data_IF_668083907534
#
_entry.id   IF_668083907534
#
_cell.length_a   1.000
_cell.length_b   1.000
_cell.length_c   1.000
_cell.angle_alpha   90.00
_cell.angle_beta   90.00
_cell.angle_gamma   90.00
#
_symmetry.space_group_name_H-M   'P 1'
#
loop_
_entity.id
_entity.type
_entity.pdbx_description
1 polymer ?
#
# COMPACT_ATOMS: atom_id res chain seq x y z
N UNK A 1 26.41 26.74 74.99
CA UNK A 1 25.36 26.09 73.86
C UNK A 1 24.93 26.90 73.02
N UNK A 2 26.00 26.19 70.98
CA UNK A 2 25.45 27.18 70.26
C UNK A 2 24.42 26.80 69.41
N UNK A 3 23.42 27.12 68.99
CA UNK A 3 22.83 26.85 67.55
C UNK A 3 22.69 27.08 66.42
N UNK A 4 23.19 25.99 65.91
CA UNK A 4 23.41 26.24 64.61
C UNK A 4 22.15 25.83 64.03
N UNK A 5 22.22 26.97 62.60
CA UNK A 5 20.60 27.35 62.22
C UNK A 5 21.02 27.03 60.82
N UNK A 6 20.36 25.28 60.24
CA UNK A 6 20.25 25.08 58.76
C UNK A 6 19.51 25.60 58.09
N UNK A 7 19.91 26.69 56.94
CA UNK A 7 19.14 27.09 56.10
C UNK A 7 19.01 25.69 54.91
N UNK A 8 17.62 25.12 54.54
CA UNK A 8 16.97 24.29 53.33
C UNK A 8 17.14 25.16 52.22
N UNK A 9 17.99 25.81 51.44
CA UNK A 9 17.64 26.29 50.31
C UNK A 9 17.20 25.39 49.92
N UNK A 10 15.82 25.69 49.19
CA UNK A 10 14.68 24.71 48.53
C UNK A 10 15.11 25.41 46.71
N UNK A 11 15.74 24.74 46.34
CA UNK A 11 15.80 24.75 44.63
C UNK A 11 14.53 24.51 44.28
N UNK A 12 13.89 25.80 43.62
CA UNK A 12 12.93 25.86 42.89
C UNK A 12 13.26 25.11 41.20
N UNK A 13 13.26 24.49 41.01
CA UNK A 13 13.26 23.82 39.06
C UNK A 13 12.20 24.37 38.66
N UNK A 14 12.26 25.90 38.60
CA UNK A 14 10.72 25.80 37.56
C UNK A 14 11.18 25.15 35.96
N UNK A 15 10.30 24.11 35.72
CA UNK A 15 9.70 23.58 34.91
C UNK A 15 8.88 25.06 34.17
N UNK A 16 10.01 25.66 33.00
CA UNK A 16 9.32 26.65 32.43
C UNK A 16 8.82 25.60 31.30
N UNK A 17 7.71 25.20 31.29
CA UNK A 17 6.48 24.66 30.38
C UNK A 17 7.06 25.78 28.70
N UNK A 18 8.30 24.88 27.96
CA UNK A 18 8.18 25.30 26.90
C UNK A 18 7.03 25.67 25.78
N UNK A 19 6.58 26.61 25.20
CA UNK A 19 5.46 26.61 24.51
C UNK A 19 5.50 25.69 22.93
N UNK A 20 5.04 25.13 22.77
CA UNK A 20 4.80 24.13 21.63
C UNK A 20 5.01 25.08 20.50
N UNK A 21 5.77 24.71 19.72
CA UNK A 21 6.08 25.25 18.42
C UNK A 21 4.77 25.73 17.91
N UNK A 22 4.27 27.28 17.07
CA UNK A 22 3.62 27.36 16.86
C UNK A 22 2.41 26.40 15.19
N UNK A 23 3.43 25.82 14.75
CA UNK A 23 3.51 25.11 13.48
C UNK A 23 2.93 23.96 14.09
N UNK A 24 3.59 23.04 15.17
CA UNK A 24 3.17 22.21 15.50
C UNK A 24 1.72 22.31 16.71
N UNK A 25 1.47 23.08 17.16
CA UNK A 25 0.16 23.65 17.83
C UNK A 25 -0.92 23.52 16.34
N UNK A 26 -0.62 24.50 15.34
CA UNK A 26 -1.62 24.18 14.21
C UNK A 26 -2.28 23.10 13.50
N UNK A 27 -1.02 22.50 13.11
CA UNK A 27 -1.28 20.90 12.66
C UNK A 27 -1.75 20.27 13.56
N UNK A 28 -1.58 20.26 15.15
CA UNK A 28 -2.44 19.52 15.73
C UNK A 28 -4.33 19.50 16.26
N UNK A 29 -3.95 20.80 16.22
CA UNK A 29 -5.46 21.02 16.15
C UNK A 29 -6.57 21.30 14.86
N UNK A 30 -5.81 21.46 14.26
CA UNK A 30 -6.66 20.88 12.34
C UNK A 30 -6.95 19.57 12.35
N UNK A 31 -5.76 18.86 12.96
CA UNK A 31 -6.00 16.87 12.09
C UNK A 31 -7.03 16.90 13.40
N UNK A 32 -6.98 17.03 14.74
CA UNK A 32 -7.77 16.66 16.07
C UNK A 32 -8.96 16.78 15.55
N UNK A 33 -9.23 18.24 15.27
CA UNK A 33 -10.61 18.56 15.09
C UNK A 33 -11.36 17.82 13.50
N UNK A 34 -10.12 17.58 12.51
CA UNK A 34 -10.82 16.37 11.53
C UNK A 34 -10.79 14.99 12.27
N UNK A 35 -10.68 14.71 13.00
CA UNK A 35 -10.49 13.01 13.59
C UNK A 35 -9.30 12.29 12.86
N UNK A 36 -7.81 13.43 12.20
CA UNK A 36 -7.25 12.58 11.77
C UNK A 36 -6.58 12.00 12.93
N UNK A 37 -5.03 10.91 13.00
CA UNK A 37 -4.10 10.40 14.07
C UNK A 37 -2.97 11.53 13.93
N UNK A 38 -2.53 11.71 15.07
CA UNK A 38 -0.85 11.72 15.46
C UNK A 38 0.22 11.22 16.53
N UNK A 39 0.87 11.28 16.28
CA UNK A 39 1.97 10.94 17.39
C UNK A 39 3.04 11.77 17.66
N UNK A 40 3.19 12.34 18.79
CA UNK A 40 4.23 12.89 18.99
C UNK A 40 5.72 12.11 19.55
N UNK A 41 6.60 13.09 19.48
CA UNK A 41 8.01 12.87 19.47
C UNK A 41 8.21 12.63 20.75
N UNK A 42 9.40 11.81 21.46
CA UNK A 42 9.34 11.68 22.76
C UNK A 42 9.63 12.52 23.23
N UNK A 43 8.88 13.02 24.39
CA UNK A 43 9.17 14.51 25.40
C UNK A 43 7.76 14.92 25.04
N UNK A 44 7.21 15.10 23.38
CA UNK A 44 5.59 15.49 23.37
C UNK A 44 5.97 17.23 22.49
N UNK A 45 6.86 17.19 22.58
CA UNK A 45 7.32 18.76 21.74
C UNK A 45 7.32 18.95 20.46
N UNK A 46 6.88 18.00 19.54
CA UNK A 46 6.95 18.00 18.01
C UNK A 46 6.12 16.68 17.82
N UNK A 47 6.27 16.36 16.52
CA UNK A 47 5.29 15.26 15.74
C UNK A 47 6.11 14.47 14.69
N UNK A 48 5.87 13.22 15.40
CA UNK A 48 6.54 12.07 14.35
C UNK A 48 5.55 11.14 13.75
N UNK A 49 4.56 11.63 13.56
CA UNK A 49 2.99 10.87 12.58
C UNK A 49 2.05 11.95 12.64
N UNK A 50 1.74 11.85 11.43
CA UNK A 50 0.56 12.78 10.65
C UNK A 50 -0.49 11.62 9.91
N UNK A 51 -1.29 11.14 10.15
CA UNK A 51 -2.69 10.53 9.52
C UNK A 51 -3.37 11.49 9.55
N UNK A 52 -3.87 12.33 8.32
CA UNK A 52 -4.45 13.33 7.62
C UNK A 52 -5.97 12.59 7.52
N UNK A 53 -7.32 12.90 8.22
CA UNK A 53 -9.02 12.13 8.04
C UNK A 53 -9.56 13.23 7.41
N UNK A 54 -10.40 12.81 7.13
CA UNK A 54 -11.33 13.94 6.06
C UNK A 54 -12.75 14.17 6.75
N UNK A 55 -13.55 14.59 7.54
CA UNK A 55 -14.59 14.47 8.24
C UNK A 55 -15.62 13.83 7.15
N UNK A 56 -16.29 12.97 7.47
CA UNK A 56 -17.81 13.16 6.78
C UNK A 56 -17.63 12.72 5.25
N UNK A 57 -16.27 12.19 5.21
CA UNK A 57 -15.81 11.49 3.81
C UNK A 57 -16.39 10.42 3.25
N UNK A 58 -18.17 10.31 2.72
CA UNK A 58 -18.89 9.36 1.70
C UNK A 58 -17.94 9.04 0.83
N UNK A 59 -17.95 7.91 0.11
CA UNK A 59 -17.80 6.60 -1.16
C UNK A 59 -17.20 7.68 -2.27
N UNK A 60 -17.86 9.37 -2.43
CA UNK A 60 -18.13 9.86 -3.60
C UNK A 60 -18.01 11.55 -3.57
N UNK A 61 -17.84 11.82 -2.23
CA UNK A 61 -17.78 13.34 -2.10
C UNK A 61 -16.73 13.40 -0.43
N UNK A 62 -15.42 13.17 -0.73
CA UNK A 62 -14.63 13.51 -0.21
C UNK A 62 -14.11 14.79 0.35
N UNK A 63 -14.43 15.71 -0.36
CA UNK A 63 -13.44 17.01 -0.47
C UNK A 63 -14.82 17.72 -0.10
N UNK A 64 -15.79 18.00 0.56
CA UNK A 64 -16.77 19.61 0.11
C UNK A 64 -15.91 19.93 1.96
N UNK A 65 -15.64 19.32 3.18
CA UNK A 65 -15.47 19.87 4.64
C UNK A 65 -13.84 19.32 4.75
N UNK A 66 -13.36 19.65 3.19
CA UNK A 66 -11.64 19.26 3.94
C UNK A 66 -10.78 20.44 4.05
N UNK A 67 -10.61 20.14 5.54
CA UNK A 67 -10.01 21.28 6.49
C UNK A 67 -8.01 21.38 5.87
N UNK A 68 -7.64 20.86 5.12
CA UNK A 68 -6.55 20.89 4.69
C UNK A 68 -5.97 21.68 3.67
N UNK A 69 -5.67 23.12 3.67
CA UNK A 69 -5.91 24.02 2.62
C UNK A 69 -4.16 23.86 2.51
N UNK A 70 -3.71 25.01 1.62
CA UNK A 70 -1.98 25.27 1.58
C UNK A 70 -1.49 25.38 2.66
N UNK A 71 -2.06 26.17 3.71
CA UNK A 71 -1.65 27.37 4.32
C UNK A 71 -1.35 25.72 5.54
N UNK A 72 -2.00 24.89 5.58
CA UNK A 72 -1.69 23.95 6.14
C UNK A 72 -0.67 22.78 6.09
N UNK A 73 -0.75 22.60 4.99
CA UNK A 73 0.72 22.27 4.65
C UNK A 73 1.57 23.10 4.46
N UNK A 74 1.81 24.16 4.64
CA UNK A 74 2.99 25.02 4.60
C UNK A 74 3.46 24.73 6.40
N UNK A 75 2.32 24.68 7.31
CA UNK A 75 2.29 24.47 8.80
C UNK A 75 3.12 23.08 9.15
N UNK A 76 2.67 22.66 8.21
CA UNK A 76 3.11 20.91 8.21
C UNK A 76 5.04 20.88 7.76
N UNK A 77 5.03 21.43 6.59
CA UNK A 77 6.29 21.50 6.25
C UNK A 77 7.85 21.65 7.64
N UNK A 78 6.95 22.63 8.15
CA UNK A 78 7.82 23.15 9.46
C UNK A 78 8.29 21.92 10.65
N UNK A 79 7.46 21.13 10.56
CA UNK A 79 7.38 19.92 11.40
C UNK A 79 8.39 19.05 10.57
N UNK A 80 9.87 19.17 10.63
CA UNK A 80 10.88 18.63 10.43
C UNK A 80 10.77 17.19 11.03
N UNK A 81 10.51 17.31 12.04
CA UNK A 81 10.38 15.74 12.79
C UNK A 81 9.81 14.42 12.34
N UNK A 82 8.78 14.85 11.32
CA UNK A 82 7.97 13.94 10.49
C UNK A 82 8.65 12.85 10.11
N UNK A 83 8.31 11.24 10.91
CA UNK A 83 8.93 10.26 9.92
C UNK A 83 7.80 9.67 9.43
N UNK A 84 6.48 9.68 9.63
CA UNK A 84 5.03 9.50 8.75
C UNK A 84 4.45 10.23 8.59
N UNK A 85 3.68 10.45 7.10
CA UNK A 85 3.15 11.13 6.73
C UNK A 85 1.66 10.63 5.76
N UNK A 86 0.24 10.21 6.08
CA UNK A 86 -0.44 9.86 5.34
C UNK A 86 -1.09 10.98 4.94
N UNK A 87 -1.94 11.42 3.65
CA UNK A 87 -2.60 12.04 3.36
C UNK A 87 -4.03 11.48 2.23
N UNK A 88 -4.66 11.31 3.03
CA UNK A 88 -6.38 10.81 2.41
C UNK A 88 -6.92 11.42 1.89
N UNK A 89 -7.56 11.67 0.37
CA UNK A 89 -8.95 12.05 -0.14
C UNK A 89 -9.20 13.34 0.04
N UNK A 90 -8.26 14.44 0.02
CA UNK A 90 -8.09 15.56 0.29
C UNK A 90 -7.73 16.63 -1.06
N UNK A 91 -8.21 18.09 -0.72
CA UNK A 91 -8.20 18.63 -2.41
C UNK A 91 -6.29 19.15 -2.15
N UNK A 92 -5.33 18.31 -1.69
CA UNK A 92 -4.19 18.64 -1.78
C UNK A 92 -3.75 18.39 -3.56
N UNK A 93 -2.87 19.32 -4.41
CA UNK A 93 -2.55 19.46 -5.12
C UNK A 93 -0.92 19.80 -5.32
N UNK A 94 -0.10 19.94 -6.46
CA UNK A 94 0.99 20.18 -6.15
C UNK A 94 2.09 21.12 -5.88
N UNK A 95 0.81 22.20 -6.15
CA UNK A 95 1.57 23.32 -5.55
C UNK A 95 1.65 23.28 -4.09
N UNK A 96 0.35 22.72 -3.31
CA UNK A 96 0.11 23.02 -1.63
C UNK A 96 1.56 22.00 -1.10
N UNK A 97 1.78 20.69 -1.90
CA UNK A 97 2.21 19.89 -1.43
C UNK A 97 3.74 20.16 -1.58
N UNK A 98 4.05 21.18 -2.08
CA UNK A 98 5.71 21.80 -2.70
C UNK A 98 6.20 21.95 -1.33
N UNK A 99 6.03 22.25 -0.86
CA UNK A 99 6.78 22.48 1.13
C UNK A 99 7.46 21.50 1.57
N UNK A 100 6.72 20.30 1.44
CA UNK A 100 7.04 19.02 1.95
C UNK A 100 8.25 18.42 1.38
N UNK A 101 8.89 18.96 0.69
CA UNK A 101 10.34 18.38 0.45
C UNK A 101 11.17 19.00 1.72
N UNK A 102 10.86 19.59 2.45
CA UNK A 102 11.26 19.93 3.71
C UNK A 102 11.41 19.10 4.21
N UNK A 103 10.51 18.19 4.45
CA UNK A 103 10.52 17.06 5.64
C UNK A 103 11.24 15.57 5.42
N UNK A 104 12.42 15.82 5.30
CA UNK A 104 13.99 15.42 5.23
C UNK A 104 13.80 13.81 5.95
N UNK A 105 13.05 14.31 7.20
CA UNK A 105 13.01 12.42 7.96
C UNK A 105 12.01 11.79 7.42
N UNK A 106 10.96 12.03 6.72
CA UNK A 106 10.66 10.80 6.62
C UNK A 106 10.69 9.96 5.77
N UNK A 107 10.02 8.50 6.38
CA UNK A 107 10.62 7.15 6.48
C UNK A 107 9.20 6.73 5.31
N UNK A 108 7.96 7.42 5.86
CA UNK A 108 6.83 6.82 5.19
C UNK A 108 6.10 7.65 4.94
N UNK A 109 5.70 7.84 3.76
CA UNK A 109 4.85 9.03 2.64
C UNK A 109 3.48 8.34 1.80
N UNK A 110 2.34 8.69 2.14
CA UNK A 110 1.31 8.13 1.23
C UNK A 110 0.76 8.72 0.99
N UNK A 111 -0.05 9.04 -0.55
CA UNK A 111 -1.32 10.04 -1.16
C UNK A 111 -2.27 8.89 -1.37
N UNK A 112 -3.38 8.97 -0.88
CA UNK A 112 -4.75 7.94 -1.62
C UNK A 112 -5.49 8.82 -1.70
N UNK A 113 -6.29 8.86 -2.72
CA UNK A 113 -7.42 9.59 -3.66
C UNK A 113 -7.15 11.04 -3.91
N UNK A 114 -5.85 11.48 -4.16
CA UNK A 114 -5.35 12.77 -4.31
C UNK A 114 -5.10 12.94 -5.65
N UNK A 115 -6.38 13.17 -6.47
CA UNK A 115 -6.55 13.12 -8.07
C UNK A 115 -5.88 14.38 -8.70
N UNK A 116 -5.37 15.22 -7.98
CA UNK A 116 -4.87 16.57 -8.55
C UNK A 116 -3.71 16.22 -8.30
N UNK A 117 -2.71 15.27 -8.12
CA UNK A 117 -1.26 15.23 -7.67
C UNK A 117 -0.60 14.51 -9.23
N UNK A 118 0.09 14.96 -9.66
CA UNK A 118 0.85 14.42 -10.64
C UNK A 118 2.41 14.39 -10.62
N UNK A 119 3.48 14.06 -12.03
CA UNK A 119 4.74 14.00 -11.33
C UNK A 119 5.18 15.08 -11.15
N UNK A 120 5.17 16.31 -11.26
CA UNK A 120 5.54 17.72 -11.01
C UNK A 120 5.20 18.01 -9.02
N UNK A 121 4.26 17.04 -8.41
CA UNK A 121 4.81 17.32 -7.49
C UNK A 121 4.89 16.53 -6.97
N UNK A 122 5.35 14.96 -7.15
CA UNK A 122 6.31 13.94 -7.14
C UNK A 122 8.22 14.62 -7.03
N UNK A 123 8.06 15.46 -8.20
CA UNK A 123 9.19 15.33 -8.16
C UNK A 123 9.72 16.66 -6.96
N UNK A 124 9.08 17.09 -6.08
CA UNK A 124 9.31 17.63 -4.85
C UNK A 124 9.71 16.51 -3.98
N UNK A 125 9.39 15.74 -3.75
CA UNK A 125 9.98 14.08 -2.67
C UNK A 125 11.01 14.05 -3.35
N UNK A 126 11.31 14.38 -4.81
CA UNK A 126 13.22 13.76 -4.89
C UNK A 126 14.30 13.78 -3.85
N UNK A 127 14.25 14.67 -2.92
CA UNK A 127 15.25 14.87 -2.10
C UNK A 127 15.02 14.08 -0.86
N UNK A 128 13.90 13.47 -0.59
CA UNK A 128 13.66 12.76 0.57
C UNK A 128 14.30 11.49 0.74
N UNK A 129 15.65 11.66 0.90
CA UNK A 129 16.67 10.55 1.06
C UNK A 129 16.26 9.26 1.69
N UNK A 130 15.30 9.27 2.87
CA UNK A 130 15.09 8.30 4.06
C UNK A 130 13.86 7.85 3.91
N UNK A 131 13.35 7.89 2.81
CA UNK A 131 12.16 7.03 2.32
C UNK A 131 12.06 5.82 2.15
N UNK A 132 11.70 5.13 2.66
CA UNK A 132 11.55 3.83 3.15
C UNK A 132 10.53 3.13 2.21
N UNK A 133 9.10 3.60 2.52
CA UNK A 133 7.84 3.32 1.70
C UNK A 133 7.16 4.29 1.57
N UNK A 134 6.62 4.34 0.17
CA UNK A 134 5.74 5.54 -0.49
C UNK A 134 5.04 5.07 -1.31
N UNK A 135 3.70 5.78 -1.38
CA UNK A 135 2.54 5.34 -2.25
C UNK A 135 1.18 6.48 -3.03
N UNK A 136 1.18 6.46 -3.65
CA UNK A 136 0.52 7.30 -4.05
C UNK A 136 -0.97 6.64 -5.47
N UNK A 137 -1.79 6.08 -3.86
CA UNK A 137 -3.16 5.41 -4.61
C UNK A 137 -4.03 6.55 -5.27
N UNK A 138 -4.44 6.20 -6.36
CA UNK A 138 -5.73 6.86 -6.85
C UNK A 138 -5.42 8.36 -7.29
N UNK A 139 -3.93 8.68 -7.56
CA UNK A 139 -3.12 9.48 -8.13
C UNK A 139 -3.52 10.01 -9.48
N UNK A 140 -2.93 11.09 -10.17
CA UNK A 140 -2.78 11.41 -11.51
C UNK A 140 -1.23 10.87 -12.12
N UNK A 141 -0.61 10.22 -11.07
CA UNK A 141 1.21 10.57 -11.50
C UNK A 141 1.24 9.61 -12.19
N UNK A 142 2.19 9.70 -13.10
CA UNK A 142 2.34 8.38 -14.31
C UNK A 142 3.44 7.67 -13.95
N UNK A 143 4.54 8.34 -13.45
CA UNK A 143 5.83 7.97 -12.52
C UNK A 143 7.15 7.87 -13.32
N UNK A 144 6.77 9.01 -14.47
CA UNK A 144 8.04 9.59 -14.86
C UNK A 144 9.16 10.38 -13.92
N UNK A 145 8.48 11.02 -12.47
CA UNK A 145 9.34 11.69 -12.16
C UNK A 145 10.00 10.79 -11.63
N UNK A 146 10.00 9.38 -11.53
CA UNK A 146 11.21 8.47 -10.79
C UNK A 146 12.68 8.26 -11.14
N UNK A 147 12.52 8.98 -12.33
CA UNK A 147 14.12 9.64 -13.39
C UNK A 147 14.63 10.88 -12.00
N UNK A 148 14.17 11.43 -11.58
CA UNK A 148 14.85 12.45 -10.50
C UNK A 148 14.92 11.90 -8.84
N UNK A 149 14.20 10.69 -8.97
CA UNK A 149 14.40 10.39 -7.46
C UNK A 149 15.66 9.28 -7.16
N UNK A 150 16.94 9.28 -8.02
CA UNK A 150 18.19 8.47 -8.07
C UNK A 150 18.39 8.19 -6.58
N UNK A 151 18.22 9.02 -5.83
CA UNK A 151 18.41 9.18 -4.29
C UNK A 151 17.83 8.18 -3.63
N UNK A 152 16.38 7.60 -3.88
CA UNK A 152 15.89 6.84 -2.81
C UNK A 152 16.25 5.68 -2.57
N UNK A 153 17.76 4.69 -2.54
CA UNK A 153 17.82 4.14 -2.29
C UNK A 153 17.63 3.04 -1.13
N UNK A 154 16.87 3.63 0.02
CA UNK A 154 16.39 2.86 0.93
C UNK A 154 14.67 2.47 0.78
N UNK A 155 14.07 3.14 -0.28
CA UNK A 155 12.95 2.03 -0.79
C UNK A 155 13.07 1.08 -1.15
N UNK A 156 11.62 0.79 -0.50
CA UNK A 156 11.75 -1.14 -0.56
C UNK A 156 10.37 -1.23 -0.97
N UNK A 157 9.24 -0.31 -0.67
CA UNK A 157 7.83 -0.62 -0.93
C UNK A 157 6.74 0.78 -1.67
N UNK A 158 6.63 0.35 -2.81
CA UNK A 158 6.04 1.08 -3.72
C UNK A 158 4.33 0.73 -4.01
N UNK A 159 3.53 1.56 -3.87
CA UNK A 159 2.03 1.22 -4.06
C UNK A 159 1.43 2.69 -5.40
N UNK A 160 1.22 1.85 -6.38
CA UNK A 160 0.35 2.85 -7.60
C UNK A 160 -0.52 2.02 -7.95
N UNK A 161 -1.40 1.21 -6.93
CA UNK A 161 -3.14 0.99 -7.02
C UNK A 161 -3.85 1.92 -7.40
N UNK A 162 -4.46 2.16 -8.62
CA UNK A 162 -5.47 2.93 -9.08
C UNK A 162 -4.55 4.32 -9.66
N UNK A 163 -3.49 4.04 -9.75
CA UNK A 163 -2.95 5.39 -9.94
C UNK A 163 -3.03 5.78 -12.17
N UNK A 164 -2.29 6.70 -12.53
CA UNK A 164 -1.94 6.78 -13.92
C UNK A 164 -0.58 6.46 -14.35
N UNK A 165 0.27 5.55 -13.63
CA UNK A 165 1.72 4.98 -13.90
C UNK A 165 1.30 4.09 -15.29
N UNK A 166 2.12 4.61 -16.18
CA UNK A 166 2.04 3.99 -17.55
C UNK A 166 3.61 3.44 -18.07
N UNK A 167 3.78 2.97 -19.28
CA UNK A 167 4.67 2.02 -19.28
C UNK A 167 6.38 2.74 -18.89
N UNK A 168 6.39 4.01 -19.57
CA UNK A 168 7.59 4.73 -19.33
C UNK A 168 7.81 4.89 -17.87
N UNK A 169 6.18 5.63 -16.76
CA UNK A 169 6.38 5.62 -15.27
C UNK A 169 7.33 4.25 -14.82
N UNK A 170 6.60 3.08 -15.10
CA UNK A 170 6.85 1.87 -14.63
C UNK A 170 8.50 1.39 -15.41
N UNK A 171 8.68 1.71 -16.14
CA UNK A 171 10.24 1.71 -16.80
C UNK A 171 11.35 2.66 -15.88
N UNK A 172 10.97 4.07 -15.62
CA UNK A 172 11.77 4.50 -14.82
C UNK A 172 11.59 4.28 -13.03
N UNK A 173 10.73 3.39 -12.29
CA UNK A 173 10.28 3.00 -11.91
C UNK A 173 11.17 1.66 -11.56
N UNK A 174 11.54 0.89 -12.20
CA UNK A 174 12.31 0.02 -12.35
C UNK A 174 13.62 0.17 -12.47
N UNK A 175 13.74 1.06 -13.12
CA UNK A 175 15.67 1.98 -13.28
C UNK A 175 16.15 2.32 -12.17
N UNK A 176 14.99 3.28 -11.25
CA UNK A 176 15.45 4.26 -10.43
C UNK A 176 15.50 3.38 -9.24
N UNK A 177 14.82 2.60 -8.70
CA UNK A 177 14.10 1.85 -7.59
C UNK A 177 14.69 0.11 -7.12
N UNK A 178 16.32 -0.05 -7.84
CA UNK A 178 16.42 -1.60 -7.84
C UNK A 178 16.00 -1.98 -6.54
N UNK A 179 16.07 -1.27 -5.46
CA UNK A 179 15.93 -2.26 -4.06
C UNK A 179 14.56 -2.42 -3.56
N UNK A 180 13.48 -2.57 -4.46
CA UNK A 180 12.15 -2.69 -4.06
C UNK A 180 12.14 -4.24 -3.89
N UNK A 181 10.97 -4.48 -2.69
CA UNK A 181 10.91 -5.49 -2.37
C UNK A 181 9.29 -6.06 -2.48
N UNK A 182 8.53 -4.80 -2.31
CA UNK A 182 7.12 -5.20 -2.54
C UNK A 182 6.54 -3.65 -3.46
N UNK A 183 5.71 -3.91 -4.77
CA UNK A 183 5.43 -3.13 -5.34
C UNK A 183 3.77 -3.29 -5.41
N UNK A 184 3.20 -2.53 -5.60
CA UNK A 184 1.30 -2.20 -5.93
C UNK A 184 0.86 -1.90 -6.98
N UNK A 185 0.45 -2.49 -8.27
CA UNK A 185 0.41 -1.73 -9.64
C UNK A 185 -1.26 -2.15 -10.24
N UNK A 186 -1.71 -2.69 -9.12
CA UNK A 186 -3.18 -3.11 -9.23
C UNK A 186 -4.13 -1.88 -9.57
N UNK A 187 -4.44 -1.78 -11.25
CA UNK A 187 -5.65 -1.35 -11.44
C UNK A 187 -4.90 0.24 -12.21
N UNK A 188 -3.26 0.02 -12.35
CA UNK A 188 -2.61 0.44 -13.15
C UNK A 188 -2.79 0.57 -14.75
N UNK A 189 -2.44 1.46 -15.43
CA UNK A 189 -2.42 2.21 -16.88
C UNK A 189 -1.06 1.25 -17.89
N UNK A 190 -0.06 0.51 -17.02
CA UNK A 190 0.80 0.00 -18.53
C UNK A 190 -0.06 -1.09 -19.11
N UNK A 191 0.93 -1.25 -20.05
CA UNK A 191 0.71 -2.81 -21.10
C UNK A 191 1.43 -3.68 -20.71
N UNK A 192 1.42 -4.55 -21.84
CA UNK A 192 2.15 -5.62 -22.34
C UNK A 192 3.68 -5.24 -22.54
N UNK A 193 3.92 -3.98 -22.94
CA UNK A 193 5.19 -3.31 -23.41
C UNK A 193 5.85 -2.72 -22.07
N UNK A 194 4.80 -2.31 -20.90
CA UNK A 194 5.66 -1.72 -19.70
C UNK A 194 6.17 -3.00 -18.84
N UNK A 195 5.72 -4.09 -18.51
CA UNK A 195 6.05 -5.24 -18.36
C UNK A 195 7.13 -5.89 -17.98
N UNK A 196 8.28 -6.14 -19.13
CA UNK A 196 9.16 -6.51 -19.25
C UNK A 196 10.37 -5.47 -18.09
N UNK A 197 10.28 -4.20 -18.13
CA UNK A 197 10.96 -3.61 -17.24
C UNK A 197 10.92 -4.79 -15.52
N UNK A 198 9.81 -4.97 -15.23
CA UNK A 198 9.66 -5.60 -14.18
C UNK A 198 10.98 -6.16 -13.89
N UNK A 199 11.56 -7.11 -14.41
CA UNK A 199 12.21 -8.29 -14.26
C UNK A 199 13.85 -7.55 -13.91
N UNK A 200 13.89 -6.20 -13.96
CA UNK A 200 15.22 -5.41 -13.28
C UNK A 200 14.92 -5.14 -11.84
N UNK A 201 14.27 -5.90 -11.68
CA UNK A 201 13.46 -5.64 -9.60
C UNK A 201 14.20 -6.74 -9.26
N UNK A 202 14.87 -7.63 -9.20
CA UNK A 202 16.03 -8.57 -8.52
C UNK A 202 15.68 -9.01 -7.23
N UNK A 203 15.12 -7.88 -6.19
CA UNK A 203 14.80 -8.39 -4.80
C UNK A 203 13.15 -8.19 -4.76
N UNK A 204 12.27 -8.65 -5.70
CA UNK A 204 10.99 -8.19 -5.19
C UNK A 204 10.05 -9.47 -5.07
N UNK A 205 10.00 -9.25 -4.02
CA UNK A 205 9.31 -10.64 -3.03
C UNK A 205 7.67 -10.85 -3.39
N UNK A 206 7.32 -9.17 -3.39
CA UNK A 206 5.26 -9.34 -3.20
C UNK A 206 5.60 -8.51 -4.20
N UNK A 207 4.32 -8.60 -5.33
CA UNK A 207 3.70 -8.33 -6.50
C UNK A 207 2.03 -8.35 -6.51
N UNK A 208 1.65 -7.04 -6.25
CA UNK A 208 0.05 -7.00 -7.02
C UNK A 208 0.62 -6.28 -8.25
N UNK A 209 -0.51 -6.99 -8.94
CA UNK A 209 -0.48 -6.78 -10.72
C UNK A 209 -1.97 -6.45 -10.98
N UNK A 210 -1.92 -5.59 -12.02
CA UNK A 210 -3.69 -5.82 -12.30
C UNK A 210 -3.83 -4.28 -13.08
N UNK A 211 -4.43 -4.41 -14.27
CA UNK A 211 -4.86 -3.58 -15.52
C UNK A 211 -5.30 -4.08 -16.41
N UNK A 212 -6.48 -3.14 -16.72
CA UNK A 212 -7.18 -4.00 -18.29
C UNK A 212 -6.20 -3.82 -19.87
N UNK A 213 -5.07 -3.07 -19.43
CA UNK A 213 -4.29 -2.66 -20.83
C UNK A 213 -3.45 -3.77 -21.11
N UNK A 214 -3.27 -4.81 -20.18
CA UNK A 214 -1.66 -5.96 -20.70
C UNK A 214 -2.32 -7.59 -20.18
N UNK A 215 -2.41 -8.46 -21.06
CA UNK A 215 -2.50 -9.96 -21.03
C UNK A 215 -1.75 -10.53 -20.36
N UNK A 216 -2.13 -12.01 -20.29
CA UNK A 216 -1.36 -12.57 -19.43
C UNK A 216 0.21 -13.05 -20.02
N UNK A 217 0.15 -12.66 -21.40
CA UNK A 217 1.47 -12.68 -21.76
C UNK A 217 2.63 -11.97 -20.95
N UNK A 218 2.19 -11.00 -20.17
CA UNK A 218 2.84 -9.58 -19.74
C UNK A 218 3.43 -10.84 -18.17
N UNK A 219 2.82 -11.75 -17.48
CA UNK A 219 3.31 -12.25 -16.61
C UNK A 219 4.65 -13.37 -17.28
N UNK A 220 4.63 -13.56 -18.01
CA UNK A 220 6.16 -14.00 -18.21
C UNK A 220 7.37 -13.44 -18.29
N UNK A 221 7.50 -12.30 -17.36
CA UNK A 221 8.34 -11.84 -17.60
C UNK A 221 9.13 -11.96 -16.03
N UNK A 222 7.95 -12.31 -14.78
CA UNK A 222 8.04 -12.36 -13.59
C UNK A 222 8.58 -13.58 -13.65
N UNK A 223 8.84 -14.40 -14.33
CA UNK A 223 9.57 -15.80 -14.30
C UNK A 223 10.67 -15.83 -13.43
N UNK A 224 11.64 -14.72 -13.74
CA UNK A 224 13.18 -14.97 -13.26
C UNK A 224 12.89 -13.99 -11.66
N UNK A 225 12.24 -13.30 -10.96
CA UNK A 225 12.06 -13.02 -9.74
C UNK A 225 11.87 -14.03 -8.62
N UNK A 226 12.27 -13.49 -7.61
CA UNK A 226 12.23 -14.20 -6.35
C UNK A 226 10.94 -13.89 -5.99
N UNK A 227 9.71 -13.73 -6.45
CA UNK A 227 8.47 -13.63 -5.58
C UNK A 227 8.06 -14.83 -4.80
N UNK A 228 7.63 -14.21 -3.70
CA UNK A 228 7.08 -15.37 -2.69
C UNK A 228 5.77 -15.04 -2.32
N UNK A 229 5.07 -13.62 -2.94
CA UNK A 229 3.67 -13.23 -3.07
C UNK A 229 3.64 -12.91 -4.20
N UNK A 230 2.17 -13.07 -4.94
CA UNK A 230 1.41 -12.47 -6.12
C UNK A 230 0.08 -12.36 -5.94
N UNK A 231 -0.53 -10.77 -6.03
CA UNK A 231 -1.80 -11.03 -6.38
C UNK A 231 -2.34 -10.48 -7.98
N UNK A 232 -3.10 -11.36 -8.15
CA UNK A 232 -3.33 -11.39 -10.01
C UNK A 232 -4.94 -10.43 -9.87
N UNK A 233 -5.11 -9.44 -10.76
CA UNK A 233 -6.45 -9.11 -10.77
C UNK A 233 -6.80 -8.56 -12.41
N UNK A 234 -7.64 -8.13 -12.71
CA UNK A 234 -7.95 -7.06 -13.95
C UNK A 234 -7.92 -8.20 -15.27
N UNK A 235 -9.14 -9.19 -15.09
CA UNK A 235 -8.18 -10.19 -16.20
C UNK A 235 -7.13 -11.17 -16.04
N UNK A 236 -5.89 -10.71 -15.27
CA UNK A 236 -4.67 -11.00 -15.15
C UNK A 236 -4.77 -12.95 -14.27
N UNK A 237 -6.19 -12.54 -13.51
CA UNK A 237 -6.31 -13.77 -12.41
C UNK A 237 -7.29 -14.89 -13.45
N UNK A 238 -7.25 -14.40 -15.02
CA UNK A 238 -7.73 -15.51 -16.17
C UNK A 238 -7.19 -16.63 -15.81
N UNK A 239 -7.56 -17.99 -16.72
CA UNK A 239 -6.65 -19.43 -16.82
C UNK A 239 -5.73 -19.45 -17.13
N UNK A 240 -5.30 -18.34 -18.08
CA UNK A 240 -3.88 -18.17 -18.74
C UNK A 240 -3.32 -17.27 -17.51
N UNK A 241 -3.57 -16.82 -17.32
CA UNK A 241 -2.86 -16.16 -16.33
C UNK A 241 -2.44 -17.20 -14.95
N UNK A 242 -3.24 -17.71 -14.74
CA UNK A 242 -2.67 -18.75 -13.92
C UNK A 242 -1.99 -19.83 -14.30
N UNK A 243 -2.16 -20.22 -15.49
CA UNK A 243 -0.98 -21.16 -16.26
C UNK A 243 0.56 -20.55 -16.37
N UNK A 244 0.67 -19.30 -16.63
CA UNK A 244 1.71 -18.50 -17.14
C UNK A 244 2.65 -18.22 -15.41
N UNK A 245 1.65 -17.73 -14.59
CA UNK A 245 2.67 -17.79 -13.10
C UNK A 245 3.14 -19.74 -12.81
N UNK A 246 2.42 -20.83 -13.13
CA UNK A 246 3.21 -21.87 -12.90
C UNK A 246 5.02 -22.45 -12.96
N UNK A 247 4.96 -21.33 -13.28
CA UNK A 247 6.74 -21.51 -13.65
C UNK A 247 7.42 -20.68 -12.53
N UNK A 248 6.98 -20.04 -11.65
CA UNK A 248 7.51 -19.32 -10.48
C UNK A 248 7.65 -19.82 -9.28
N UNK A 249 8.14 -20.47 -9.46
CA UNK A 249 8.46 -21.49 -8.17
C UNK A 249 8.52 -21.63 -6.86
N UNK A 250 8.95 -20.34 -6.66
CA UNK A 250 9.32 -19.33 -5.64
C UNK A 250 8.05 -19.05 -4.54
N UNK A 251 6.78 -18.65 -5.70
CA UNK A 251 5.77 -18.66 -5.07
C UNK A 251 5.02 -19.32 -3.71
N UNK A 252 4.99 -18.49 -2.97
CA UNK A 252 3.80 -19.14 -1.37
C UNK A 252 2.64 -19.01 -1.40
N UNK A 253 2.08 -17.93 -1.92
CA UNK A 253 1.01 -17.32 -1.68
C UNK A 253 0.48 -16.29 -2.80
N UNK A 254 -1.11 -16.80 -3.78
CA UNK A 254 -1.50 -16.22 -4.45
C UNK A 254 -2.85 -15.98 -4.22
N UNK A 255 -3.09 -14.92 -4.47
CA UNK A 255 -4.74 -14.09 -4.22
C UNK A 255 -4.92 -13.59 -6.09
N UNK A 256 -6.47 -14.55 -6.51
CA UNK A 256 -6.95 -13.93 -7.32
C UNK A 256 -7.98 -13.17 -7.17
N UNK A 257 -8.22 -12.00 -7.57
CA UNK A 257 -9.33 -11.16 -7.28
C UNK A 257 -11.02 -11.01 -7.45
N UNK A 258 -10.78 -11.46 -8.56
CA UNK A 258 -12.07 -11.15 -9.80
C UNK A 258 -12.51 -12.80 -10.49
N UNK A 259 -12.68 -14.17 -9.78
CA UNK A 259 -13.02 -15.15 -10.52
C UNK A 259 -14.19 -15.50 -10.51
N UNK A 260 -15.45 -14.54 -10.63
CA UNK A 260 -16.80 -14.82 -10.61
C UNK A 260 -16.93 -15.46 -11.64
N UNK A 261 -15.78 -14.95 -13.09
CA UNK A 261 -16.00 -16.30 -14.38
C UNK A 261 -15.24 -17.00 -14.72
N UNK A 262 -14.37 -17.59 -13.35
CA UNK A 262 -13.39 -19.03 -13.66
C UNK A 262 -14.23 -20.13 -13.94
N UNK A 263 -13.13 -20.66 -14.66
CA UNK A 263 -13.77 -21.70 -15.45
C UNK A 263 -13.06 -23.15 -14.61
N UNK A 264 -13.64 -24.29 -14.95
CA UNK A 264 -13.38 -25.65 -14.20
C UNK A 264 -11.66 -25.45 -14.95
N UNK A 265 -11.58 -25.66 -16.01
CA UNK A 265 -10.14 -25.83 -16.17
C UNK A 265 -9.47 -24.54 -15.47
N UNK A 266 -9.54 -23.71 -15.32
CA UNK A 266 -9.42 -22.50 -14.47
C UNK A 266 -8.75 -23.12 -13.16
N UNK A 267 -10.10 -23.55 -12.91
CA UNK A 267 -9.81 -24.36 -11.41
C UNK A 267 -8.54 -24.82 -11.06
N UNK A 268 -8.92 -25.66 -12.24
CA UNK A 268 -8.01 -27.21 -12.19
C UNK A 268 -6.47 -26.41 -12.48
N UNK A 269 -6.34 -25.76 -13.40
CA UNK A 269 -4.71 -24.72 -13.28
C UNK A 269 -4.47 -23.73 -12.08
N UNK A 270 -5.41 -23.88 -11.60
CA UNK A 270 -5.19 -23.17 -10.26
C UNK A 270 -4.51 -24.41 -8.64
N UNK A 271 -5.37 -25.38 -9.02
CA UNK A 271 -4.75 -26.92 -8.36
C UNK A 271 -3.71 -27.44 -8.29
N UNK A 272 -3.24 -26.64 -9.61
CA UNK A 272 -1.60 -27.43 -10.40
C UNK A 272 -1.07 -26.30 -9.66
N UNK A 273 -0.91 -25.07 -8.84
CA UNK A 273 -0.18 -24.37 -8.42
C UNK A 273 0.41 -25.40 -6.84
N UNK A 274 0.87 -26.26 -7.01
CA UNK A 274 1.52 -27.03 -5.54
C UNK A 274 2.57 -26.33 -4.93
N UNK A 275 3.38 -25.55 -5.15
CA UNK A 275 4.64 -24.61 -4.78
C UNK A 275 3.65 -23.98 -3.84
N UNK A 276 2.43 -23.81 -3.54
CA UNK A 276 2.04 -22.83 -2.46
C UNK A 276 1.30 -23.52 -1.24
N UNK A 277 1.70 -22.66 -0.46
CA UNK A 277 1.45 -22.82 1.41
C UNK A 277 -0.17 -22.46 1.06
N UNK A 278 -0.42 -21.08 0.40
CA UNK A 278 -1.87 -20.29 0.84
C UNK A 278 -1.80 -19.76 -0.47
N UNK A 279 -3.51 -19.38 -1.10
CA UNK A 279 -4.70 -19.49 -1.97
C UNK A 279 -5.64 -18.74 -1.42
N UNK A 280 -5.81 -17.73 -1.97
CA UNK A 280 -7.04 -16.72 -1.43
C UNK A 280 -7.66 -16.75 -3.14
N UNK A 281 -8.77 -17.13 -3.23
CA UNK A 281 -9.80 -16.80 -4.23
C UNK A 281 -11.04 -16.12 -4.05
N UNK A 282 -11.26 -14.73 -5.03
CA UNK A 282 -12.18 -13.98 -4.98
C UNK A 282 -13.50 -13.91 -6.04
N UNK A 283 -14.68 -14.03 -5.64
CA UNK A 283 -15.67 -14.36 -6.65
C UNK A 283 -15.93 -15.55 -7.04
N UNK A 284 -15.30 -16.63 -6.85
CA UNK A 284 -15.90 -18.07 -6.93
C UNK A 284 -16.79 -18.77 -6.48
N UNK A 285 -17.73 -19.00 -7.77
CA UNK A 285 -18.66 -19.38 -7.90
C UNK A 285 -18.48 -21.27 -7.62
N UNK A 286 -19.22 -21.44 -6.85
CA UNK A 286 -19.38 -22.79 -6.16
C UNK A 286 -20.76 -23.56 -5.50
N UNK A 287 -21.11 -24.20 -7.44
CA UNK A 287 -22.46 -24.49 -6.69
C UNK A 287 -21.94 -26.48 -6.32
N UNK A 288 -22.71 -27.07 -6.29
CA UNK A 288 -22.61 -28.34 -5.15
C UNK A 288 -21.26 -29.27 -6.33
N UNK A 289 -21.66 -29.12 -7.41
CA UNK A 289 -20.94 -29.91 -8.68
C UNK A 289 -19.85 -29.61 -8.80
N UNK A 290 -19.19 -28.12 -8.53
CA UNK A 290 -17.61 -28.11 -8.14
C UNK A 290 -16.81 -27.74 -6.80
N UNK A 291 -17.80 -28.35 -5.73
CA UNK A 291 -17.39 -28.13 -5.05
C UNK A 291 -16.09 -29.48 -4.57
N UNK A 292 -16.48 -30.63 -5.00
CA UNK A 292 -15.66 -32.03 -5.17
C UNK A 292 -14.23 -31.69 -5.81
N UNK A 293 -14.07 -30.57 -6.57
CA UNK A 293 -12.93 -30.14 -7.19
C UNK A 293 -11.44 -29.76 -6.12
N UNK A 294 -12.39 -28.66 -4.87
CA UNK A 294 -11.67 -28.23 -4.38
C UNK A 294 -10.71 -29.46 -3.51
N UNK A 295 -10.99 -30.43 -3.68
CA UNK A 295 -10.03 -31.68 -3.12
C UNK A 295 -8.59 -31.68 -3.10
N UNK A 296 -8.50 -30.70 -4.73
CA UNK A 296 -6.82 -31.13 -5.02
C UNK A 296 -6.08 -30.31 -4.41
N UNK A 297 -6.72 -28.93 -3.48
CA UNK A 297 -6.08 -28.24 -3.34
C UNK A 297 -5.87 -28.86 -1.36
N UNK A 298 -6.01 -29.86 -1.13
CA UNK A 298 -5.07 -30.44 0.57
C UNK A 298 -3.90 -30.52 0.50
N UNK A 299 -3.40 -30.08 -0.33
CA UNK A 299 -1.64 -29.69 -0.16
C UNK A 299 -1.24 -27.87 0.31
N UNK A 300 -2.34 -27.24 0.39
CA UNK A 300 -2.54 -26.10 1.14
C UNK A 300 -2.33 -25.78 2.48
N UNK A 301 -1.31 -24.94 2.82
CA UNK A 301 -1.99 -24.90 4.46
C UNK A 301 -3.01 -24.31 4.79
N UNK A 302 -3.71 -22.96 4.26
CA UNK A 302 -4.70 -21.95 4.16
C UNK A 302 -5.41 -21.99 2.60
N UNK A 303 -6.46 -21.79 2.24
CA UNK A 303 -7.72 -21.50 1.77
C UNK A 303 -8.31 -20.59 1.97
N UNK A 304 -8.69 -19.26 1.53
CA UNK A 304 -9.26 -18.49 1.52
C UNK A 304 -10.22 -17.83 0.81
N UNK A 305 -11.77 -18.44 0.48
CA UNK A 305 -12.42 -17.81 -0.38
C UNK A 305 -13.68 -16.55 0.13
N UNK A 306 -13.29 -16.08 -0.75
CA UNK A 306 -14.28 -14.66 -0.98
C UNK A 306 -15.67 -14.44 -1.74
N UNK A 307 -16.42 -14.22 -1.38
CA UNK A 307 -17.83 -14.00 -2.14
C UNK A 307 -18.35 -13.27 -1.90
N UNK A 308 -18.16 -11.93 -1.86
CA UNK A 308 -18.69 -10.24 -1.45
C UNK A 308 -19.91 -9.69 -2.79
N UNK A 309 -20.85 -9.30 -1.90
CA UNK A 309 -21.08 -8.94 -0.80
C UNK A 309 -21.90 -10.19 -0.01
N UNK A 310 -22.43 -11.42 -0.23
CA UNK A 310 -23.36 -11.98 -0.16
C UNK A 310 -22.48 -13.37 0.57
N UNK A 311 -21.42 -13.65 0.92
CA UNK A 311 -20.42 -14.84 1.23
C UNK A 311 -20.94 -16.21 1.00
N UNK A 312 -20.92 -17.22 1.34
CA UNK A 312 -20.96 -18.25 0.86
C UNK A 312 -21.91 -19.36 1.88
N UNK A 313 -23.33 -20.04 1.44
CA UNK A 313 -24.04 -20.62 2.55
C UNK A 313 -23.01 -21.59 3.78
N UNK A 314 -23.53 -21.27 5.01
CA UNK A 314 -23.45 -22.26 5.59
C UNK A 314 -22.73 -23.78 5.52
N UNK A 315 -23.89 -24.44 4.93
CA UNK A 315 -24.01 -25.34 4.15
C UNK A 315 -22.77 -25.75 2.84
N UNK A 316 -22.11 -25.08 2.10
CA UNK A 316 -21.71 -24.68 0.99
C UNK A 316 -19.85 -24.89 2.09
N UNK A 317 -20.18 -24.02 3.05
CA UNK A 317 -18.77 -23.75 4.41
C UNK A 317 -18.55 -25.10 4.73
N UNK A 318 -19.58 -25.71 5.25
CA UNK A 318 -19.44 -27.05 5.97
C UNK A 318 -19.02 -27.95 4.56
N UNK A 319 -19.38 -28.00 3.64
CA UNK A 319 -18.89 -29.29 2.59
C UNK A 319 -17.84 -28.98 2.46
N UNK A 320 -17.46 -28.12 2.55
CA UNK A 320 -15.83 -27.61 1.68
C UNK A 320 -14.99 -27.66 2.93
N UNK A 321 -15.25 -26.95 4.29
CA UNK A 321 -14.02 -27.52 5.57
C UNK A 321 -14.08 -29.59 5.76
N UNK A 322 -15.04 -29.99 5.37
CA UNK A 322 -15.37 -31.54 5.44
C UNK A 322 -14.44 -31.94 4.42
N UNK A 323 -14.23 -31.50 3.48
CA UNK A 323 -13.27 -31.97 2.35
C UNK A 323 -11.72 -31.92 2.38
N UNK A 324 -11.38 -30.88 3.13
CA UNK A 324 -9.93 -30.28 3.54
C UNK A 324 -9.72 -30.46 5.33
N UNK A 325 -9.77 -31.15 5.48
CA UNK A 325 -9.95 -31.53 6.88
C UNK A 325 -8.47 -30.80 7.52
N UNK A 326 -7.49 -31.14 6.80
CA UNK A 326 -5.87 -30.59 7.09
C UNK A 326 -5.92 -28.76 6.69
N UNK A 327 -6.78 -28.63 5.80
CA UNK A 327 -6.17 -27.25 5.56
C UNK A 327 -7.22 -25.85 6.22
N UNK A 328 -6.50 -25.04 6.61
CA UNK A 328 -7.61 -23.86 7.39
C UNK A 328 -7.73 -23.16 6.48
N UNK A 329 -9.14 -23.49 6.23
CA UNK A 329 -10.60 -22.99 5.16
C UNK A 329 -10.73 -21.58 6.14
N UNK A 330 -10.77 -20.65 5.40
CA UNK A 330 -11.38 -19.20 5.64
C UNK A 330 -12.87 -18.85 4.76
N UNK A 331 -13.64 -18.17 5.46
CA UNK A 331 -14.58 -17.28 4.37
C UNK A 331 -15.05 -16.19 4.62
N UNK A 332 -15.42 -14.82 3.60
CA UNK A 332 -15.16 -13.79 3.95
C UNK A 332 -16.36 -12.91 2.40
#
# INVERSE_FOLDING_TARGET
MKHQLILLSSIFISVSAFALDPHVEAVTRIVEAAKGKIEKTEGGQSLKLVDLAVPNAGPHDHRKDDPYDAAFFEHLSHITTLESLNVIATKANDEWIAPLGKLTNLKTLRFTNNGKLTDAGMETFAVLKNLETFSFVGTSITGRAYAKCADWTKVIKVSHRGSSIDDEGLKALCEHLPNLENISLAHAKFTDAGAPHLSKLTKLKGLEIGTKNATPASLKNLATLPLEYLQLGDGLDAPEGIAAIKVITTLKRVTLTHCEHLTDEGLKLATDLKQLDQLEIGGLALPDERIPQLAAFAHLKELKLTNRPKGYPAETQAKIKALLPKVDVKFQ
#
